data_IF_608896944095
#
_entry.id   IF_608896944095
#
_cell.length_a   1.000
_cell.length_b   1.000
_cell.length_c   1.000
_cell.angle_alpha   90.00
_cell.angle_beta   90.00
_cell.angle_gamma   90.00
#
_symmetry.space_group_name_H-M   'P 1'
#
loop_
_entity.id
_entity.type
_entity.pdbx_description
1 polymer ?
#
# COMPACT_ATOMS: atom_id res chain seq x y z
N UNK A 1 3.21 -5.08 -22.35
CA UNK A 1 3.71 -4.83 -21.05
C UNK A 1 2.79 -3.76 -20.30
N UNK A 2 2.26 -3.94 -19.21
CA UNK A 2 1.68 -3.32 -18.39
C UNK A 2 2.23 -2.50 -16.94
N UNK A 3 3.20 -1.14 -16.94
CA UNK A 3 3.75 -0.83 -15.85
C UNK A 3 2.60 0.08 -14.64
N UNK A 4 3.01 -0.76 -13.23
CA UNK A 4 2.72 -0.11 -12.30
C UNK A 4 3.29 0.34 -11.39
N UNK A 5 2.95 1.90 -10.86
CA UNK A 5 3.98 2.48 -9.85
C UNK A 5 3.13 2.06 -8.60
N UNK A 6 4.28 1.74 -7.33
CA UNK A 6 3.48 1.35 -6.31
C UNK A 6 4.28 2.22 -5.12
N UNK A 7 3.29 3.35 -4.40
CA UNK A 7 3.61 3.78 -3.32
C UNK A 7 3.27 3.43 -1.67
N UNK A 8 4.07 3.95 -1.20
CA UNK A 8 2.88 3.68 0.49
C UNK A 8 3.72 4.40 1.64
N UNK A 9 2.58 4.67 2.74
CA UNK A 9 3.10 5.16 3.85
C UNK A 9 3.83 6.59 3.70
N UNK A 10 2.81 7.67 2.90
CA UNK A 10 3.00 8.78 3.11
C UNK A 10 3.03 9.11 4.15
N UNK A 11 2.41 9.13 5.04
CA UNK A 11 2.53 10.07 6.63
C UNK A 11 2.47 11.37 6.57
N UNK A 12 1.29 11.66 5.75
CA UNK A 12 1.26 13.29 5.91
C UNK A 12 0.88 13.64 7.07
N UNK A 13 1.02 14.75 7.79
CA UNK A 13 0.88 15.12 9.24
C UNK A 13 0.97 16.79 8.79
N UNK A 14 0.55 17.05 8.39
CA UNK A 14 0.32 18.76 7.90
C UNK A 14 1.67 19.35 8.07
N UNK A 15 2.91 18.77 7.84
CA UNK A 15 4.16 19.21 8.04
C UNK A 15 4.81 19.23 6.94
N UNK A 16 5.90 20.65 6.58
CA UNK A 16 6.53 20.55 5.47
C UNK A 16 6.81 19.07 4.74
N UNK A 17 7.81 18.56 5.31
CA UNK A 17 8.39 17.46 5.28
C UNK A 17 7.78 16.18 4.33
N UNK A 18 6.63 15.74 5.11
CA UNK A 18 5.79 14.57 4.40
C UNK A 18 5.49 15.34 3.55
N UNK A 19 4.71 16.53 3.40
CA UNK A 19 4.10 16.83 1.82
C UNK A 19 5.44 16.87 0.87
N UNK A 20 6.28 17.73 1.23
CA UNK A 20 7.41 17.48 0.26
C UNK A 20 7.59 16.18 -0.62
N UNK A 21 8.22 15.01 0.32
CA UNK A 21 8.70 13.87 -0.05
C UNK A 21 7.70 13.27 -1.11
N UNK A 22 6.17 13.80 -0.43
CA UNK A 22 5.01 13.13 -0.99
C UNK A 22 5.11 13.84 -2.58
N UNK A 23 4.87 15.43 -2.92
CA UNK A 23 5.07 16.12 -3.98
C UNK A 23 6.44 15.86 -4.90
N UNK A 24 7.30 15.50 -4.58
CA UNK A 24 8.49 14.94 -5.26
C UNK A 24 8.60 13.80 -5.40
N UNK A 25 8.15 12.84 -5.12
CA UNK A 25 7.48 11.61 -5.71
C UNK A 25 6.47 11.35 -6.91
N UNK A 26 5.82 12.31 -6.57
CA UNK A 26 4.77 12.57 -7.56
C UNK A 26 5.28 13.40 -8.88
N UNK A 27 6.02 14.52 -8.69
CA UNK A 27 6.45 15.16 -9.81
C UNK A 27 7.49 14.75 -10.66
N UNK A 28 8.29 13.69 -9.22
CA UNK A 28 8.81 12.41 -10.52
C UNK A 28 8.31 11.33 -11.41
N UNK A 29 7.10 10.70 -10.95
CA UNK A 29 6.16 10.15 -11.88
C UNK A 29 5.33 11.32 -13.08
N UNK A 30 5.22 11.85 -12.68
CA UNK A 30 4.83 13.39 -13.47
C UNK A 30 5.96 13.78 -15.14
N UNK A 31 7.25 13.24 -14.66
CA UNK A 31 8.36 13.70 -15.59
C UNK A 31 8.64 12.64 -15.92
N UNK A 32 7.83 11.49 -16.09
CA UNK A 32 8.52 10.10 -16.77
C UNK A 32 8.19 10.03 -18.07
N UNK A 33 9.42 10.34 -18.71
CA UNK A 33 8.71 10.20 -20.44
C UNK A 33 7.99 9.24 -21.01
N UNK A 34 7.78 7.87 -20.54
CA UNK A 34 6.32 6.92 -20.49
C UNK A 34 5.63 7.21 -19.15
N UNK A 35 4.44 7.46 -19.08
CA UNK A 35 3.56 7.63 -17.45
C UNK A 35 3.50 6.06 -17.16
N UNK A 36 3.41 5.56 -16.35
CA UNK A 36 3.01 4.35 -15.84
C UNK A 36 1.56 4.11 -16.05
N UNK A 37 1.03 3.07 -16.33
CA UNK A 37 -0.62 2.69 -16.16
C UNK A 37 -1.12 3.32 -15.24
N UNK A 38 -1.14 2.43 -14.24
CA UNK A 38 -1.51 2.90 -13.10
C UNK A 38 -0.16 3.23 -11.61
N UNK A 39 -1.31 4.08 -10.89
CA UNK A 39 -0.23 4.66 -9.22
C UNK A 39 -1.31 3.53 -8.43
N UNK A 40 -0.60 3.01 -7.26
CA UNK A 40 -1.22 2.14 -6.20
C UNK A 40 -0.66 3.09 -4.93
N UNK A 41 -1.68 3.14 -4.02
CA UNK A 41 -0.99 4.21 -2.73
C UNK A 41 -1.24 2.77 -1.79
N UNK A 42 -0.64 2.22 -0.94
CA UNK A 42 -1.03 1.12 -0.20
C UNK A 42 -1.28 1.13 1.49
N UNK A 43 -1.89 2.24 1.67
CA UNK A 43 -2.06 2.87 3.10
C UNK A 43 -1.16 3.97 3.94
N UNK A 44 -1.28 4.10 4.91
CA UNK A 44 -1.15 5.06 5.88
C UNK A 44 -1.13 6.66 5.18
N UNK A 45 -1.58 6.92 4.48
CA UNK A 45 -1.66 8.24 3.80
C UNK A 45 -1.84 9.26 4.53
N UNK A 46 -1.98 9.43 5.84
CA UNK A 46 -2.64 10.30 6.44
C UNK A 46 -1.30 9.67 7.70
N UNK A 47 -0.91 10.56 8.70
CA UNK A 47 -0.05 9.97 10.19
C UNK A 47 -1.35 9.58 11.46
N UNK A 48 -2.21 11.42 10.90
CA UNK A 48 -3.63 11.23 12.29
C UNK A 48 -4.87 10.92 11.63
N UNK A 49 -5.37 10.65 10.61
CA UNK A 49 -6.40 10.72 9.97
C UNK A 49 -7.39 11.49 9.84
N UNK A 50 -6.53 12.97 9.87
CA UNK A 50 -7.68 14.03 9.94
C UNK A 50 -8.42 14.67 8.33
N UNK A 51 -9.43 15.03 8.66
CA UNK A 51 -10.31 15.63 7.10
C UNK A 51 -9.61 16.58 6.27
N UNK A 52 -8.24 17.28 6.93
CA UNK A 52 -7.28 18.52 6.35
C UNK A 52 -6.17 17.68 6.03
N UNK A 53 -5.55 16.35 6.56
CA UNK A 53 -4.62 15.60 5.92
C UNK A 53 -5.11 14.84 4.94
N UNK A 54 -6.56 14.23 4.54
CA UNK A 54 -7.51 13.72 3.45
C UNK A 54 -7.19 14.65 2.45
N UNK A 55 -7.27 16.02 2.55
CA UNK A 55 -7.98 16.81 1.78
C UNK A 55 -6.61 17.15 0.84
N UNK A 56 -5.38 17.42 2.06
CA UNK A 56 -4.17 17.68 1.21
C UNK A 56 -3.55 16.51 0.57
N UNK A 57 -3.71 15.39 0.63
CA UNK A 57 -3.47 14.30 0.24
C UNK A 57 -4.16 14.49 -1.19
N UNK A 58 -5.36 14.62 -1.30
CA UNK A 58 -6.17 14.56 -2.74
C UNK A 58 -5.29 15.41 -3.30
N UNK A 59 -5.10 16.56 -3.15
CA UNK A 59 -4.24 17.83 -4.00
C UNK A 59 -2.85 17.26 -4.22
N UNK A 60 -2.15 16.82 -3.12
CA UNK A 60 -0.79 16.06 -3.81
C UNK A 60 -0.75 14.80 -4.99
N UNK A 61 -2.12 14.43 -4.80
CA UNK A 61 -2.31 13.36 -5.58
C UNK A 61 -3.08 13.46 -7.12
N UNK A 62 -2.99 14.76 -7.46
CA UNK A 62 -3.56 14.85 -8.66
C UNK A 62 -2.59 14.42 -9.70
N UNK A 63 -3.14 14.15 -10.66
CA UNK A 63 -2.22 13.40 -11.71
C UNK A 63 -3.00 12.76 -12.88
N UNK A 64 -2.85 12.94 -13.83
CA UNK A 64 -3.62 12.06 -15.21
C UNK A 64 -3.67 10.84 -15.38
N UNK A 65 -2.58 9.75 -14.48
CA UNK A 65 -2.41 8.69 -14.39
C UNK A 65 -3.46 8.17 -13.45
N UNK A 66 -4.13 6.77 -14.17
CA UNK A 66 -4.96 6.31 -13.05
C UNK A 66 -4.63 5.87 -11.49
N UNK A 67 -5.04 6.57 -10.31
CA UNK A 67 -4.48 6.10 -9.25
C UNK A 67 -5.53 5.83 -8.11
N UNK A 68 -4.86 4.54 -7.25
CA UNK A 68 -5.28 3.44 -6.41
C UNK A 68 -5.12 3.64 -5.21
N UNK A 69 -6.01 4.17 -3.93
CA UNK A 69 -5.60 4.01 -3.02
C UNK A 69 -6.63 2.85 -1.90
N UNK A 70 -6.29 2.32 -1.23
CA UNK A 70 -6.49 1.64 0.52
C UNK A 70 -5.86 2.34 1.51
N UNK A 71 -6.57 2.24 2.67
CA UNK A 71 -6.34 2.36 4.05
C UNK A 71 -5.42 1.62 4.57
N UNK A 72 -4.39 2.28 5.13
CA UNK A 72 -3.18 1.84 6.39
C UNK A 72 -4.13 2.54 8.03
N UNK A 73 -3.24 1.38 8.95
CA UNK A 73 -3.74 1.73 10.22
C UNK A 73 -3.70 3.27 10.80
N UNK A 74 -3.10 3.98 10.20
CA UNK A 74 -3.03 5.43 10.67
C UNK A 74 -4.49 6.12 9.88
N UNK A 75 -5.02 5.29 8.86
CA UNK A 75 -5.95 5.78 8.69
C UNK A 75 -7.30 5.93 8.88
N UNK A 76 -7.86 6.71 8.92
CA UNK A 76 -9.60 7.03 9.49
C UNK A 76 -10.73 6.90 8.45
N UNK A 77 -11.50 5.74 8.04
CA UNK A 77 -12.49 5.47 6.87
C UNK A 77 -13.24 6.24 6.76
N UNK A 78 -14.29 7.36 7.57
CA UNK A 78 -14.93 8.17 7.63
C UNK A 78 -14.19 9.61 6.89
N UNK A 79 -12.92 10.00 7.30
CA UNK A 79 -12.48 11.15 7.20
C UNK A 79 -12.07 10.88 5.25
N UNK A 80 -11.56 9.44 5.24
CA UNK A 80 -10.66 8.99 3.84
C UNK A 80 -11.76 9.12 3.28
N UNK A 81 -13.08 8.71 3.54
CA UNK A 81 -13.88 8.62 2.09
C UNK A 81 -14.17 9.92 2.26
N UNK A 82 -14.38 11.05 2.90
CA UNK A 82 -14.70 12.79 2.72
C UNK A 82 -13.91 12.92 2.17
N UNK A 83 -12.44 13.05 2.78
CA UNK A 83 -11.33 13.82 2.65
C UNK A 83 -10.59 13.75 0.49
N UNK A 84 -10.26 12.14 0.61
CA UNK A 84 -9.73 12.02 -0.19
C UNK A 84 -10.67 11.30 -1.45
N UNK A 85 -11.57 10.71 -1.00
CA UNK A 85 -12.14 10.18 -2.60
C UNK A 85 -13.99 10.77 -2.53
N UNK A 86 -13.75 11.87 -1.59
CA UNK A 86 -15.06 12.79 -2.04
C UNK A 86 -16.25 11.84 -2.02
N UNK A 87 -16.33 11.16 -1.31
CA UNK A 87 -17.55 10.48 -0.65
C UNK A 87 -18.29 11.13 0.67
N UNK A 88 -19.39 10.22 1.16
CA UNK A 88 -20.10 10.11 2.06
C UNK A 88 -18.93 9.34 3.19
N UNK A 89 -19.03 10.21 4.42
CA UNK A 89 -18.40 9.49 5.39
C UNK A 89 -19.22 8.15 5.88
N UNK A 90 -18.29 6.84 6.43
CA UNK A 90 -18.93 6.04 6.62
C UNK A 90 -17.55 5.11 7.74
N UNK A 91 -18.15 4.12 8.47
CA UNK A 91 -17.49 3.29 9.24
C UNK A 91 -17.24 1.75 8.18
N UNK A 92 -17.81 1.47 7.05
CA UNK A 92 -17.68 -0.18 6.72
C UNK A 92 -16.20 -0.01 6.10
N UNK A 93 -15.61 -1.02 5.64
CA UNK A 93 -14.45 -1.45 5.30
C UNK A 93 -14.41 -0.76 3.35
N UNK A 94 -13.04 0.17 3.10
CA UNK A 94 -13.03 1.30 2.05
C UNK A 94 -12.38 0.01 1.09
N UNK A 95 -13.21 -0.86 0.49
CA UNK A 95 -13.06 -1.85 -0.52
C UNK A 95 -13.18 -1.20 -1.87
N UNK A 96 -12.10 -1.49 -2.63
CA UNK A 96 -12.66 -0.57 -4.37
C UNK A 96 -11.74 -2.23 -5.46
N UNK A 97 -12.67 -1.91 -6.31
CA UNK A 97 -12.07 -2.34 -7.15
C UNK A 97 -12.12 -2.04 -8.84
N UNK A 98 -10.67 -2.05 -9.46
CA UNK A 98 -10.71 -0.71 -10.67
C UNK A 98 -9.79 -1.84 -11.53
N UNK A 99 -10.05 -1.23 -13.46
CA UNK A 99 -9.71 -2.36 -14.09
C UNK A 99 -9.05 -1.12 -14.94
N UNK A 100 -7.97 -1.22 -15.49
CA UNK A 100 -6.79 -0.41 -16.32
C UNK A 100 -6.83 -1.90 -17.33
N UNK A 101 -6.64 -1.22 -18.44
CA UNK A 101 -6.67 -2.29 -19.75
C UNK A 101 -7.55 -3.78 -19.04
N UNK A 102 -6.80 -4.34 -19.43
CA UNK A 102 -6.94 -6.01 -18.73
C UNK A 102 -6.92 -6.32 -17.32
N UNK A 103 -5.95 -5.79 -16.78
CA UNK A 103 -5.21 -5.72 -15.34
C UNK A 103 -6.18 -5.36 -14.26
N UNK A 104 -6.62 -5.84 -13.24
CA UNK A 104 -7.53 -5.83 -12.02
C UNK A 104 -6.63 -5.49 -11.17
N UNK A 105 -7.26 -4.18 -10.35
CA UNK A 105 -6.79 -3.62 -8.80
C UNK A 105 -7.41 -4.13 -7.70
N UNK A 106 -7.07 -4.98 -7.19
CA UNK A 106 -8.58 -5.00 -5.71
C UNK A 106 -7.61 -4.46 -4.39
N UNK A 107 -8.27 -3.11 -4.46
CA UNK A 107 -7.62 -2.47 -3.12
C UNK A 107 -8.61 -3.06 -2.33
N UNK A 108 -8.10 -3.61 -1.06
CA UNK A 108 -9.01 -3.69 -0.48
C UNK A 108 -8.47 -3.14 1.46
N UNK A 109 -9.55 -3.31 1.79
CA UNK A 109 -9.34 -2.45 3.62
C UNK A 109 -8.86 -4.12 4.62
N UNK A 110 -7.90 -3.31 4.98
CA UNK A 110 -6.67 -4.51 6.20
C UNK A 110 -6.87 -3.66 7.33
N UNK A 111 -7.50 -2.75 7.60
CA UNK A 111 -7.65 -1.96 8.58
C UNK A 111 -8.92 -2.45 9.77
N UNK A 112 -8.05 -2.70 11.13
CA UNK A 112 -8.93 -2.45 12.52
C UNK A 112 -9.03 -1.32 13.14
N UNK A 113 -10.28 -0.76 12.77
CA UNK A 113 -10.71 0.45 13.41
C UNK A 113 -9.85 0.69 15.04
N UNK A 114 -8.96 1.60 15.09
CA UNK A 114 -8.12 2.04 16.40
C UNK A 114 -6.90 0.93 16.79
N UNK A 115 -6.24 -0.17 16.54
CA UNK A 115 -5.74 -0.96 16.19
C UNK A 115 -4.49 -1.05 14.96
N UNK A 116 -2.98 -1.31 15.42
CA UNK A 116 -1.83 -1.35 14.98
C UNK A 116 -2.04 -2.10 13.90
N UNK A 117 -2.54 -3.17 14.09
CA UNK A 117 -2.50 -4.77 13.49
C UNK A 117 -3.46 -5.07 11.89
N UNK A 118 -3.75 -5.89 11.13
CA UNK A 118 -4.66 -5.77 10.37
C UNK A 118 -5.29 -7.26 10.07
N UNK A 119 -6.61 -6.94 9.83
CA UNK A 119 -7.12 -8.40 9.27
C UNK A 119 -8.26 -7.91 8.31
N UNK A 120 -8.45 -9.00 7.34
CA UNK A 120 -9.95 -8.65 6.57
C UNK A 120 -11.22 -9.40 7.69
N UNK A 121 -11.86 -8.52 7.58
CA UNK A 121 -13.09 -9.39 8.04
C UNK A 121 -13.99 -9.71 7.33
N UNK A 122 -15.33 -10.42 7.75
CA UNK A 122 -15.90 -11.34 6.89
C UNK A 122 -16.36 -10.47 5.47
N UNK A 123 -16.78 -9.49 5.77
CA UNK A 123 -17.55 -8.68 4.44
C UNK A 123 -16.26 -8.31 3.54
N UNK A 124 -15.27 -8.05 3.92
CA UNK A 124 -14.27 -8.06 2.76
C UNK A 124 -13.88 -8.83 2.40
N UNK A 125 -14.01 -10.43 3.06
CA UNK A 125 -13.28 -11.54 2.48
C UNK A 125 -14.36 -11.89 1.96
N UNK A 126 -15.91 -12.02 1.60
CA UNK A 126 -16.78 -12.23 1.19
C UNK A 126 -16.42 -11.95 -0.68
N UNK A 127 -16.32 -9.77 -0.09
CA UNK A 127 -16.05 -9.10 -1.24
C UNK A 127 -15.05 -9.79 -2.35
N UNK A 128 -13.68 -9.53 -1.55
CA UNK A 128 -12.76 -10.01 -2.18
C UNK A 128 -12.71 -11.23 -3.20
N UNK A 129 -13.22 -12.55 -2.61
CA UNK A 129 -13.61 -13.53 -3.27
C UNK A 129 -14.73 -13.64 -4.60
N UNK A 130 -16.05 -12.79 -4.87
CA UNK A 130 -17.01 -12.27 -5.23
C UNK A 130 -15.72 -11.58 -6.31
N UNK A 131 -15.12 -10.26 -6.37
CA UNK A 131 -14.36 -9.24 -7.29
C UNK A 131 -13.21 -10.66 -8.32
N UNK A 132 -13.04 -11.35 -7.10
CA UNK A 132 -11.86 -12.10 -7.87
C UNK A 132 -12.43 -13.69 -9.06
N UNK A 133 -13.65 -13.92 -8.35
CA UNK A 133 -14.84 -14.41 -9.41
C UNK A 133 -14.85 -14.19 -10.45
N UNK A 134 -15.03 -12.52 -10.59
CA UNK A 134 -15.29 -11.61 -11.82
C UNK A 134 -14.24 -11.25 -13.26
N UNK A 135 -14.15 -12.21 -13.80
CA UNK A 135 -13.25 -12.18 -15.08
C UNK A 135 -11.95 -12.45 -15.44
N UNK A 136 -11.39 -12.77 -16.51
CA UNK A 136 -10.15 -13.90 -16.50
C UNK A 136 -8.67 -12.97 -16.47
N UNK A 137 -8.73 -11.74 -16.31
CA UNK A 137 -7.26 -10.55 -16.75
C UNK A 137 -6.67 -10.93 -15.28
N UNK A 138 -5.26 -10.62 -15.39
CA UNK A 138 -4.23 -10.45 -14.50
C UNK A 138 -5.43 -9.73 -13.54
N UNK A 139 -4.98 -10.38 -11.85
CA UNK A 139 -5.40 -9.56 -10.57
C UNK A 139 -4.18 -9.13 -10.12
N UNK A 140 -3.98 -8.08 -8.70
CA UNK A 140 -2.94 -7.34 -8.26
C UNK A 140 -4.34 -7.21 -7.02
N UNK A 141 -3.82 -7.86 -5.69
CA UNK A 141 -4.96 -7.36 -4.38
C UNK A 141 -3.68 -6.25 -4.06
N UNK A 142 -3.80 -5.61 -3.39
CA UNK A 142 -3.34 -4.55 -2.59
C UNK A 142 -3.65 -4.13 -1.34
N UNK A 143 -3.40 -3.94 -0.45
CA UNK A 143 -3.94 -3.97 1.41
C UNK A 143 -2.21 -3.36 1.82
N UNK A 144 -2.81 -3.22 3.01
CA UNK A 144 -1.61 -2.21 3.67
C UNK A 144 -0.63 -3.22 4.57
N UNK A 145 -1.63 -4.15 5.40
CA UNK A 145 -0.64 -5.22 6.43
C UNK A 145 -0.42 -6.04 5.87
N UNK A 146 1.27 -6.67 5.68
CA UNK A 146 1.46 -8.11 4.63
C UNK A 146 0.61 -9.13 6.01
N UNK A 147 0.81 -9.94 5.34
CA UNK A 147 -0.06 -11.51 5.87
C UNK A 147 0.84 -12.37 6.50
N UNK A 148 2.44 -11.97 6.41
CA UNK A 148 3.90 -12.75 6.84
C UNK A 148 4.99 -11.88 7.34
N UNK A 149 5.71 -12.26 8.61
CA UNK A 149 6.62 -11.81 9.23
C UNK A 149 7.18 -11.52 7.81
N UNK A 150 8.00 -10.37 8.16
CA UNK A 150 9.31 -10.32 7.17
C UNK A 150 10.72 -10.19 8.17
N UNK A 151 10.57 -10.40 8.92
CA UNK A 151 12.23 -10.10 9.98
C UNK A 151 12.10 -8.96 10.40
N UNK A 152 11.00 -8.21 10.88
CA UNK A 152 11.05 -6.98 11.57
C UNK A 152 10.28 -7.17 12.75
N UNK A 153 11.16 -7.63 13.61
CA UNK A 153 10.32 -8.09 15.08
C UNK A 153 9.02 -6.94 15.31
N UNK A 154 8.94 -5.47 15.50
CA UNK A 154 8.33 -4.70 16.11
C UNK A 154 6.64 -4.04 14.88
N UNK A 155 7.52 -4.55 13.58
CA UNK A 155 6.17 -4.21 12.52
C UNK A 155 5.70 -5.89 12.40
N UNK A 156 6.28 -6.70 12.38
CA UNK A 156 6.06 -8.04 12.29
C UNK A 156 4.41 -8.72 13.21
N UNK A 157 4.88 -8.08 14.63
CA UNK A 157 3.77 -7.88 15.65
C UNK A 157 2.75 -7.27 15.14
N UNK A 158 2.11 -6.46 14.27
CA UNK A 158 1.41 -5.91 14.11
C UNK A 158 1.05 -5.73 12.41
N UNK A 159 0.60 -7.19 12.11
CA UNK A 159 1.28 -7.54 10.47
C UNK A 159 -0.52 -7.75 10.49
N UNK A 160 -1.24 -8.63 9.21
CA UNK A 160 -2.55 -8.71 9.33
C UNK A 160 -2.30 -10.51 9.39
N UNK A 161 -3.21 -10.67 10.69
CA UNK A 161 -4.03 -11.34 10.64
C UNK A 161 -5.12 -12.42 10.07
N UNK A 162 -5.63 -13.69 10.42
CA UNK A 162 -6.02 -14.72 9.69
C UNK A 162 -5.83 -14.66 8.22
N UNK A 163 -4.70 -14.97 8.49
CA UNK A 163 -3.95 -15.92 7.39
C UNK A 163 -4.14 -16.04 6.17
N UNK A 164 -5.00 -17.10 6.68
CA UNK A 164 -5.35 -18.82 6.21
C UNK A 164 -6.25 -18.47 5.54
N UNK A 165 -7.53 -17.88 5.87
CA UNK A 165 -8.03 -17.03 4.99
C UNK A 165 -8.38 -16.61 3.53
N UNK A 166 -7.09 -15.83 3.52
CA UNK A 166 -6.43 -14.86 2.50
C UNK A 166 -5.67 -16.37 1.61
N UNK A 167 -5.00 -17.17 2.39
CA UNK A 167 -4.85 -18.34 1.39
C UNK A 167 -5.48 -19.07 0.76
N UNK A 168 -7.16 -19.66 1.05
CA UNK A 168 -7.94 -20.09 0.56
C UNK A 168 -8.67 -19.31 -0.41
N UNK A 169 -8.78 -18.35 -0.10
CA UNK A 169 -9.02 -17.34 -1.45
C UNK A 169 -8.38 -17.04 -2.49
N UNK A 170 -7.09 -16.97 -2.01
CA UNK A 170 -5.87 -17.22 -3.26
C UNK A 170 -5.51 -18.55 -3.63
N UNK A 171 -6.16 -19.66 -3.35
CA UNK A 171 -5.97 -21.17 -3.98
C UNK A 171 -7.19 -21.26 -4.72
N UNK A 172 -8.18 -20.53 -4.90
CA UNK A 172 -9.65 -20.20 -5.80
C UNK A 172 -9.40 -19.78 -7.01
N UNK A 173 -8.23 -18.57 -6.73
CA UNK A 173 -7.59 -17.58 -7.99
C UNK A 173 -6.94 -17.31 -8.52
N UNK A 174 -6.46 -18.49 -9.49
CA UNK A 174 -4.76 -18.14 -9.83
C UNK A 174 -4.83 -17.36 -10.80
N UNK A 175 -5.57 -16.40 -11.04
CA UNK A 175 -5.31 -15.11 -12.16
C UNK A 175 -4.66 -13.86 -10.70
N UNK A 176 -4.61 -14.05 -10.03
CA UNK A 176 -4.12 -13.36 -8.98
C UNK A 176 -2.45 -13.25 -9.54
N UNK A 177 -1.56 -12.19 -9.11
CA UNK A 177 -0.33 -12.25 -9.80
C UNK A 177 0.70 -11.78 -8.91
N UNK A 178 0.00 -10.74 -7.89
CA UNK A 178 1.05 -10.10 -6.62
C UNK A 178 -0.23 -9.74 -5.29
N UNK A 179 0.46 -9.87 -4.26
CA UNK A 179 0.02 -9.30 -3.31
C UNK A 179 0.89 -8.30 -2.97
N UNK A 180 0.40 -6.96 -2.86
CA UNK A 180 1.14 -5.29 -3.12
C UNK A 180 0.88 -5.11 -1.46
N UNK A 181 1.44 -5.00 -0.64
CA UNK A 181 1.40 -3.76 0.33
C UNK A 181 2.26 -3.05 1.18
N UNK A 182 2.39 -1.93 2.21
CA UNK A 182 3.14 -1.02 2.62
C UNK A 182 2.98 -1.66 3.95
N UNK A 183 3.31 -0.70 5.10
CA UNK A 183 3.31 -0.79 6.27
C UNK A 183 4.71 -1.22 7.12
N UNK A 184 5.48 -1.52 6.34
CA UNK A 184 7.46 -2.06 6.86
C UNK A 184 8.44 -1.04 6.72
N UNK A 185 7.46 -0.02 6.17
CA UNK A 185 8.55 1.28 5.24
C UNK A 185 9.79 0.78 4.48
N UNK A 186 9.74 -0.44 4.34
CA UNK A 186 10.84 -0.98 3.78
C UNK A 186 9.96 -1.81 2.34
N UNK A 187 11.24 -1.69 1.24
CA UNK A 187 10.98 -2.70 0.15
C UNK A 187 11.42 -4.48 0.80
N UNK A 188 10.23 -4.99 0.75
CA UNK A 188 10.58 -6.67 0.85
C UNK A 188 9.97 -7.31 -0.25
N UNK A 189 10.09 -8.05 -0.50
CA UNK A 189 9.82 -9.29 -1.73
C UNK A 189 9.99 -10.82 -0.36
N UNK A 190 8.93 -11.56 -1.06
CA UNK A 190 8.33 -13.04 -0.56
C UNK A 190 7.21 -13.42 -1.02
N UNK A 191 6.92 -14.53 -0.51
CA UNK A 191 5.92 -15.09 -0.99
C UNK A 191 5.03 -15.89 -0.10
N UNK A 192 3.85 -15.28 -0.70
CA UNK A 192 2.51 -16.02 0.90
C UNK A 192 1.81 -16.72 -0.11
N UNK A 193 1.18 -18.09 0.38
CA UNK A 193 0.48 -19.28 -0.53
C UNK A 193 0.61 -19.49 -2.00
N UNK A 194 1.83 -19.33 -2.10
CA UNK A 194 2.31 -19.61 -3.42
C UNK A 194 2.43 -18.11 -4.36
N UNK A 195 1.83 -17.00 -3.64
CA UNK A 195 1.94 -15.62 -4.89
C UNK A 195 2.62 -14.86 -4.12
N UNK A 196 3.18 -13.70 -5.20
CA UNK A 196 4.50 -13.09 -4.77
C UNK A 196 4.01 -11.76 -4.45
N UNK A 197 4.69 -11.62 -2.96
CA UNK A 197 4.01 -10.89 -2.01
C UNK A 197 5.30 -9.20 -2.20
N UNK A 198 4.78 -8.28 -2.66
CA UNK A 198 6.04 -6.82 -2.27
C UNK A 198 5.41 -6.23 -1.41
N UNK A 199 6.49 -5.75 -0.61
CA UNK A 199 5.88 -4.40 0.20
C UNK A 199 6.44 -3.55 -0.52
N UNK A 200 5.68 -2.33 -0.82
CA UNK A 200 6.38 -0.80 -1.03
C UNK A 200 7.59 -0.56 -0.03
N UNK A 201 8.06 0.53 -0.29
CA UNK A 201 9.02 1.17 0.94
C UNK A 201 8.35 2.14 1.01
N UNK A 202 8.39 3.38 2.15
CA UNK A 202 7.56 4.14 2.32
C UNK A 202 8.53 5.74 1.76
N UNK A 203 7.42 6.41 1.37
CA UNK A 203 7.50 7.77 0.93
C UNK A 203 8.02 8.67 2.02
N UNK A 204 7.13 8.46 3.62
CA UNK A 204 6.94 9.51 4.61
C UNK A 204 8.78 8.89 5.36
N UNK A 205 8.86 8.33 5.54
CA UNK A 205 10.20 7.54 6.35
C UNK A 205 10.96 6.20 5.92
N UNK A 206 12.19 5.68 6.49
CA UNK A 206 12.21 4.33 6.07
C UNK A 206 12.75 3.95 7.64
N UNK A 207 12.34 2.42 7.75
CA UNK A 207 12.85 1.56 8.90
C UNK A 207 14.22 0.88 8.67
N UNK A 208 14.67 1.19 10.48
CA UNK A 208 16.31 0.62 10.61
C UNK A 208 16.09 -0.52 10.49
N UNK A 209 17.03 -1.56 10.23
CA UNK A 209 16.73 -2.73 10.12
C UNK A 209 17.43 -3.91 11.45
N UNK A 210 16.91 -4.44 11.81
CA UNK A 210 17.70 -5.16 13.36
C UNK A 210 18.81 -5.77 13.44
N UNK A 211 19.51 -5.67 12.30
CA UNK A 211 21.18 -5.75 11.79
C UNK A 211 21.89 -4.41 11.27
N UNK A 212 21.17 -3.47 11.33
CA UNK A 212 22.39 -2.52 11.03
C UNK A 212 22.35 -1.98 12.45
N UNK A 213 21.61 -1.96 13.56
CA UNK A 213 21.88 -1.21 14.77
C UNK A 213 21.70 -2.04 16.00
N UNK A 214 22.68 -1.91 16.97
CA UNK A 214 22.28 -2.77 18.42
C UNK A 214 21.15 -1.79 19.03
N UNK A 215 20.15 -3.03 19.58
CA UNK A 215 19.17 -2.53 20.48
C UNK A 215 17.82 -2.02 19.50
N UNK A 216 16.89 -2.30 18.79
CA UNK A 216 15.56 -1.80 18.83
C UNK A 216 14.62 -0.80 20.00
N UNK A 217 14.80 0.09 19.44
CA UNK A 217 13.97 1.38 19.77
C UNK A 217 12.62 0.63 19.96
N UNK A 218 11.99 0.84 21.20
CA UNK A 218 10.61 0.23 20.69
C UNK A 218 9.20 2.03 20.52
N UNK A 219 8.70 1.53 20.18
CA UNK A 219 7.36 2.46 19.16
C UNK A 219 7.73 4.11 20.46
N UNK A 220 7.13 3.51 21.68
CA UNK A 220 7.42 4.46 23.19
C UNK A 220 8.62 5.34 22.92
N UNK A 221 10.02 5.04 22.29
CA UNK A 221 10.96 5.45 22.13
C UNK A 221 11.55 6.47 20.58
N UNK A 222 9.91 5.84 20.23
CA UNK A 222 10.26 7.00 18.53
C UNK A 222 10.88 5.35 17.77
N UNK A 223 10.76 4.73 17.90
CA UNK A 223 10.62 3.37 17.06
C UNK A 223 12.10 3.32 15.85
N UNK A 224 11.92 2.35 15.28
CA UNK A 224 13.31 2.36 14.65
C UNK A 224 13.16 2.99 12.92
N UNK A 225 12.76 4.56 13.46
CA UNK A 225 12.86 5.26 12.23
C UNK A 225 13.41 6.19 11.70
N UNK A 226 14.01 5.55 10.33
CA UNK A 226 15.14 6.81 9.67
C UNK A 226 14.12 7.87 9.19
N UNK A 227 13.84 9.16 9.07
CA UNK A 227 13.59 10.47 8.33
C UNK A 227 14.53 10.81 7.71
N UNK A 228 15.85 10.50 7.30
CA UNK A 228 16.94 11.16 6.63
C UNK A 228 17.03 10.61 4.76
N UNK A 229 16.63 9.27 4.91
CA UNK A 229 16.81 8.79 3.46
C UNK A 229 15.90 9.03 2.70
N UNK A 230 16.24 9.16 1.29
CA UNK A 230 14.81 9.53 0.23
C UNK A 230 14.00 8.57 0.33
N UNK A 231 12.66 9.03 -0.38
CA UNK A 231 11.76 8.28 -0.63
C UNK A 231 11.93 7.92 -1.57
N UNK A 232 11.11 6.37 -1.73
CA UNK A 232 11.47 5.10 -2.48
C UNK A 232 9.66 5.04 -2.86
N UNK A 233 10.07 4.27 -4.21
CA UNK A 233 9.02 3.65 -4.54
C UNK A 233 8.87 2.29 -5.25
N UNK A 234 8.23 1.43 -5.55
CA UNK A 234 8.20 0.26 -6.50
C UNK A 234 7.55 0.33 -7.86
N UNK A 235 8.55 -0.40 -9.06
CA UNK A 235 7.77 -0.44 -10.27
C UNK A 235 7.67 -1.61 -10.30
N UNK A 236 6.55 -2.11 -10.48
CA UNK A 236 5.65 -3.66 -10.57
C UNK A 236 5.70 -3.66 -12.76
N UNK A 237 6.47 -3.97 -13.28
CA UNK A 237 6.26 -4.58 -14.70
C UNK A 237 5.60 -6.17 -15.06
N UNK A 238 4.40 -6.03 -15.48
CA UNK A 238 3.22 -7.28 -15.62
C UNK A 238 3.94 -7.35 -17.12
N UNK A 239 4.36 -8.24 -17.67
CA UNK A 239 5.00 -8.79 -18.95
C UNK A 239 3.43 -9.09 -19.62
N UNK A 240 3.40 -9.13 -20.84
CA UNK A 240 2.93 -10.18 -21.64
C UNK A 240 2.49 -11.48 -21.33
N UNK A 241 3.80 -12.24 -21.36
CA UNK A 241 3.84 -13.32 -20.88
C UNK A 241 3.05 -14.01 -19.38
N UNK A 242 2.78 -13.13 -18.88
CA UNK A 242 2.58 -13.06 -17.37
C UNK A 242 3.10 -13.12 -16.55
N UNK A 243 4.70 -13.13 -16.18
CA UNK A 243 5.67 -12.70 -15.42
C UNK A 243 5.85 -11.29 -15.08
N UNK A 244 5.95 -11.27 -13.73
CA UNK A 244 5.95 -9.71 -12.87
C UNK A 244 7.86 -9.62 -12.54
N UNK A 245 7.96 -8.61 -13.05
CA UNK A 245 9.67 -7.79 -12.56
C UNK A 245 8.99 -6.62 -11.79
N UNK A 246 9.74 -6.51 -10.43
CA UNK A 246 9.46 -5.78 -9.68
C UNK A 246 10.86 -4.74 -9.72
N UNK A 247 10.85 -3.22 -9.78
CA UNK A 247 12.03 -2.66 -8.81
C UNK A 247 11.83 -1.72 -8.68
N UNK A 248 12.92 -1.26 -7.64
CA UNK A 248 13.34 -0.34 -6.45
C UNK A 248 13.67 1.08 -7.25
N UNK A 249 13.02 2.30 -6.88
CA UNK A 249 13.66 3.55 -7.03
C UNK A 249 13.49 4.62 -6.12
N UNK A 250 15.22 5.03 -5.96
CA UNK A 250 14.95 5.73 -5.09
C UNK A 250 14.48 7.26 -5.49
N UNK A 251 13.96 7.79 -4.97
CA UNK A 251 13.61 9.10 -5.64
C UNK A 251 14.72 10.46 -5.53
N UNK A 252 15.23 11.30 -6.54
CA UNK A 252 16.33 11.71 -6.28
C UNK A 252 15.87 13.48 -5.19
N UNK A 253 16.44 14.09 -4.54
CA UNK A 253 16.12 15.68 -4.51
C UNK A 253 16.04 16.52 -5.52
#
# INVERSE_FOLDING_TARGET
>A
MFVTAHLSDNHLDGGERADERTARVMRYLENLETPADAILVTGDITDHGTLEEYRRAAELFKTDVPLFVCPGNHDKRGPFREGLLGQAPGDSPVNAAHTVGDVTFVMADSTIPGKPDGRFDDETMAWLDGVLGEGDGPAFIAFHHPPVALGLPLVDAMRQYGEDRLAEVLARHPRVVALLCGHVHAAASTTFAGVPLRSAPSVGSSILFPWERDGLRSWGEGGPIDYDLPPSLLFHVLHDDGRLTTHQRVVPA
#
